data_IF_499894399974
#
_entry.id   IF_499894399974
#
_cell.length_a   1.000
_cell.length_b   1.000
_cell.length_c   1.000
_cell.angle_alpha   90.00
_cell.angle_beta   90.00
_cell.angle_gamma   90.00
#
_symmetry.space_group_name_H-M   'P 1'
#
loop_
_entity.id
_entity.type
_entity.pdbx_description
1 polymer ?
#
# COMPACT_ATOMS: atom_id res chain seq x y z
N UNK A 1 25.26 1.60 7.69
CA UNK A 1 24.12 0.56 8.61
C UNK A 1 23.22 0.77 6.85
N UNK A 2 23.00 0.02 6.48
CA UNK A 2 21.75 -0.24 4.74
C UNK A 2 20.67 -0.44 5.37
N UNK A 3 19.74 -0.39 5.73
CA UNK A 3 18.97 -0.40 7.32
C UNK A 3 17.66 -1.10 6.16
N UNK A 4 17.18 -2.11 6.06
CA UNK A 4 15.76 -2.57 5.79
C UNK A 4 14.32 -1.94 5.41
N UNK A 5 14.76 -1.28 3.95
CA UNK A 5 13.87 -0.83 2.82
C UNK A 5 12.79 -1.90 2.75
N UNK A 6 12.19 -2.72 3.58
CA UNK A 6 11.08 -3.59 3.16
C UNK A 6 10.31 -3.67 1.94
N UNK A 7 9.68 -4.48 1.19
CA UNK A 7 8.81 -4.46 0.42
C UNK A 7 7.61 -3.71 0.26
N UNK A 8 7.74 -2.35 0.00
CA UNK A 8 6.29 -1.82 0.04
C UNK A 8 4.78 -2.05 -0.98
N UNK A 9 4.84 -3.60 -0.57
CA UNK A 9 3.78 -4.40 -1.36
C UNK A 9 3.45 -5.62 -0.70
N UNK A 10 2.52 -6.18 -0.12
CA UNK A 10 1.10 -5.22 -0.03
C UNK A 10 1.03 -4.20 0.41
N UNK A 11 0.08 -2.75 0.22
CA UNK A 11 -0.76 -2.48 0.81
C UNK A 11 -1.80 -2.58 2.17
N UNK A 12 -1.59 -2.81 3.38
CA UNK A 12 -2.70 -3.22 3.96
C UNK A 12 -3.44 -2.46 5.02
N UNK A 13 -4.94 -2.39 5.39
CA UNK A 13 -5.55 -1.75 6.65
C UNK A 13 -5.43 -2.97 8.09
N UNK A 14 -5.06 -2.54 9.17
CA UNK A 14 -5.14 -3.78 10.18
C UNK A 14 -5.89 -2.11 11.26
N UNK A 15 -6.96 -3.60 12.24
CA UNK A 15 -7.83 -2.20 13.18
C UNK A 15 -7.06 -3.14 14.48
N UNK A 16 -7.04 -2.38 15.68
CA UNK A 16 -6.71 -2.63 17.11
C UNK A 16 -8.14 -2.43 17.45
N UNK A 17 -8.48 -3.01 18.42
CA UNK A 17 -9.88 -3.30 19.42
C UNK A 17 -9.40 -2.91 20.90
N UNK A 18 -7.86 -2.89 21.12
CA UNK A 18 -7.26 -3.00 22.45
C UNK A 18 -6.53 -1.64 22.63
N UNK A 19 -6.56 -0.82 21.99
CA UNK A 19 -5.42 0.59 21.87
C UNK A 19 -3.98 0.21 21.21
N UNK A 20 -4.17 -0.54 20.43
CA UNK A 20 -3.20 -0.85 19.49
C UNK A 20 -1.92 -1.94 19.86
N UNK A 21 -2.80 -2.65 21.31
CA UNK A 21 -2.01 -3.84 21.44
C UNK A 21 -1.88 -5.09 20.86
N UNK A 22 -2.85 -5.32 20.05
CA UNK A 22 -2.87 -6.30 18.94
C UNK A 22 -3.54 -5.74 18.01
N UNK A 23 -3.13 -6.34 16.85
CA UNK A 23 -3.53 -5.84 15.18
C UNK A 23 -4.53 -7.27 14.35
N UNK A 24 -5.52 -6.95 13.68
CA UNK A 24 -6.24 -7.76 13.08
C UNK A 24 -5.74 -7.20 11.91
N UNK A 25 -5.59 -7.87 10.84
CA UNK A 25 -5.61 -7.33 9.42
C UNK A 25 -7.47 -7.67 8.73
N UNK A 26 -7.86 -5.98 8.27
CA UNK A 26 -8.97 -6.22 8.00
C UNK A 26 -9.11 -5.67 6.59
N UNK A 27 -8.14 -5.18 5.77
CA UNK A 27 -8.40 -5.14 4.35
C UNK A 27 -6.62 -5.32 3.59
N UNK A 28 -6.59 -6.00 2.76
CA UNK A 28 -5.63 -5.74 1.66
C UNK A 28 -6.04 -4.32 0.39
N UNK A 29 -5.17 -3.65 0.53
CA UNK A 29 -5.54 -2.21 -0.13
C UNK A 29 -4.77 -2.10 -1.27
N UNK A 30 -3.49 -2.52 -1.41
CA UNK A 30 -3.11 -2.90 -2.54
C UNK A 30 -2.00 -4.21 -2.46
N UNK A 31 -2.52 -5.44 -3.68
CA UNK A 31 -2.41 -6.07 -3.94
C UNK A 31 -1.00 -6.42 -4.70
N UNK A 32 -0.50 -5.51 -5.35
CA UNK A 32 0.20 -5.12 -6.26
C UNK A 32 -0.04 -5.96 -7.96
N UNK A 33 -1.31 -6.39 -7.64
CA UNK A 33 -1.89 -7.44 -9.27
C UNK A 33 -3.39 -6.88 -9.38
N UNK A 34 -4.28 -5.84 -8.92
CA UNK A 34 -5.52 -5.40 -9.38
C UNK A 34 -5.23 -3.99 -9.65
N UNK A 35 -5.89 -3.78 -11.22
CA UNK A 35 -5.38 -2.51 -11.66
C UNK A 35 -6.37 -1.60 -10.44
N UNK A 36 -6.71 -0.19 -10.88
CA UNK A 36 -7.03 0.44 -10.32
C UNK A 36 -8.27 1.19 -11.63
N UNK A 37 -9.41 1.07 -11.65
CA UNK A 37 -10.61 1.26 -12.23
C UNK A 37 -10.84 3.22 -12.34
N UNK A 38 -9.64 3.67 -13.16
CA UNK A 38 -9.61 5.35 -13.30
C UNK A 38 -9.43 5.41 -15.16
N UNK A 39 -9.40 6.66 -15.34
CA UNK A 39 -9.04 6.95 -16.51
C UNK A 39 -8.53 7.95 -16.52
N UNK A 40 -6.66 7.51 -16.91
CA UNK A 40 -6.65 6.18 -17.48
C UNK A 40 -6.89 5.11 -16.54
N UNK A 41 -6.87 3.76 -17.22
CA UNK A 41 -6.76 2.76 -16.01
C UNK A 41 -4.95 2.50 -15.47
N UNK A 42 -5.40 2.54 -14.61
CA UNK A 42 -3.70 2.30 -13.96
C UNK A 42 -3.71 0.47 -13.55
N UNK A 43 -2.79 0.39 -13.74
CA UNK A 43 -1.96 -1.33 -14.25
C UNK A 43 -0.92 -1.40 -13.30
N UNK A 44 -0.82 -2.12 -12.80
CA UNK A 44 0.11 -2.47 -11.02
C UNK A 44 0.64 -3.30 -12.11
N UNK A 45 2.26 -2.81 -12.36
CA UNK A 45 3.13 -3.69 -12.79
C UNK A 45 4.28 -4.34 -11.20
N UNK A 46 4.21 -5.84 -11.42
CA UNK A 46 5.03 -6.33 -10.42
C UNK A 46 6.80 -6.56 -10.93
N UNK A 47 7.49 -6.52 -10.07
CA UNK A 47 9.05 -6.98 -10.02
C UNK A 47 8.84 -7.90 -11.11
N UNK A 48 9.83 -8.41 -11.46
CA UNK A 48 10.49 -9.57 -12.32
C UNK A 48 10.47 -10.50 -10.90
N UNK A 49 9.80 -12.30 -11.47
CA UNK A 49 10.15 -13.05 -9.66
C UNK A 49 11.92 -13.22 -9.92
N UNK A 50 12.39 -13.11 -8.49
CA UNK A 50 13.94 -13.49 -8.07
C UNK A 50 14.65 -11.86 -8.51
N UNK A 51 14.15 -10.95 -9.09
CA UNK A 51 14.77 -9.50 -9.01
C UNK A 51 14.61 -9.06 -7.57
N UNK A 52 15.76 -8.73 -6.87
CA UNK A 52 15.44 -7.80 -5.68
C UNK A 52 14.69 -6.71 -6.53
N UNK A 53 13.66 -5.98 -5.78
CA UNK A 53 12.88 -5.18 -6.35
C UNK A 53 13.85 -4.05 -5.56
N UNK A 54 15.03 -3.94 -4.63
CA UNK A 54 15.75 -3.44 -4.13
C UNK A 54 16.82 -3.51 -4.40
N UNK A 55 18.00 -2.50 -5.28
CA UNK A 55 19.23 -2.74 -4.93
C UNK A 55 19.79 -1.71 -3.93
N UNK A 56 20.61 -1.62 -3.17
CA UNK A 56 21.25 -0.71 -2.29
C UNK A 56 22.77 -0.01 -3.31
N UNK A 57 22.47 1.41 -3.37
CA UNK A 57 23.40 1.98 -3.75
C UNK A 57 24.35 2.90 -3.44
N UNK A 58 25.19 3.11 -3.32
CA UNK A 58 25.87 4.33 -2.66
C UNK A 58 25.28 5.78 -2.72
N UNK A 59 24.68 6.18 -3.23
CA UNK A 59 23.96 7.40 -3.28
C UNK A 59 22.79 7.63 -3.34
N UNK A 60 21.90 6.30 -2.57
CA UNK A 60 20.75 6.32 -1.94
C UNK A 60 20.04 4.83 -2.82
N UNK A 61 18.40 4.79 -2.70
CA UNK A 61 18.18 3.80 -3.41
C UNK A 61 17.52 4.06 -5.13
N UNK A 62 18.08 3.38 -5.96
CA UNK A 62 17.47 3.43 -7.01
C UNK A 62 16.58 2.55 -7.32
N UNK A 63 14.86 3.42 -7.65
CA UNK A 63 14.27 1.89 -7.49
C UNK A 63 13.52 2.33 -8.83
N UNK A 64 12.67 1.54 -9.43
CA UNK A 64 12.01 1.70 -10.98
C UNK A 64 10.35 1.89 -9.86
N UNK A 65 9.73 1.91 -8.80
CA UNK A 65 8.57 2.08 -8.68
C UNK A 65 7.54 1.15 -8.72
N UNK A 66 7.92 0.16 -9.31
CA UNK A 66 7.50 -1.36 -9.43
C UNK A 66 6.79 -1.68 -7.90
N UNK A 67 5.58 -2.36 -7.64
CA UNK A 67 5.33 -2.81 -6.78
C UNK A 67 5.65 -1.85 -5.21
N UNK A 68 5.86 -0.51 -5.33
CA UNK A 68 5.77 0.40 -4.09
C UNK A 68 4.42 1.01 -3.92
N UNK A 69 3.97 0.81 -3.15
CA UNK A 69 2.95 1.45 -2.30
C UNK A 69 2.97 2.33 -1.05
N UNK A 70 2.83 3.74 -0.96
CA UNK A 70 3.53 4.26 0.01
C UNK A 70 3.00 5.76 0.52
N UNK A 71 3.08 6.02 2.10
CA UNK A 71 2.91 7.32 2.46
C UNK A 71 1.41 7.11 2.53
N UNK A 72 0.20 6.32 3.52
CA UNK A 72 -0.69 6.14 3.60
C UNK A 72 -0.80 7.08 4.23
N UNK A 73 -2.02 8.56 3.82
CA UNK A 73 -2.91 9.17 4.66
C UNK A 73 -4.39 8.51 4.66
N UNK A 74 -5.02 8.35 5.77
CA UNK A 74 -6.23 8.39 5.82
C UNK A 74 -7.36 9.10 6.76
N UNK A 75 -8.62 9.01 6.21
CA UNK A 75 -9.43 10.04 6.92
C UNK A 75 -10.76 8.96 6.52
N UNK A 76 -11.44 9.06 8.29
CA UNK A 76 -12.90 8.63 7.75
C UNK A 76 -14.00 9.67 7.23
N UNK A 77 -14.64 9.14 6.28
CA UNK A 77 -15.88 9.84 5.70
C UNK A 77 -17.16 8.78 5.88
N UNK A 78 -17.96 9.27 6.35
CA UNK A 78 -19.45 8.58 6.25
C UNK A 78 -18.96 6.94 6.49
N UNK A 79 -19.36 6.12 5.53
CA UNK A 79 -19.33 4.93 5.67
C UNK A 79 -18.06 4.00 5.40
N UNK A 80 -17.15 4.70 4.81
CA UNK A 80 -16.02 4.56 4.21
C UNK A 80 -14.58 5.02 5.15
N UNK A 81 -13.20 4.28 5.55
CA UNK A 81 -12.38 5.16 5.13
C UNK A 81 -11.46 5.21 4.29
N UNK A 82 -11.06 6.35 3.54
CA UNK A 82 -10.47 6.69 2.63
C UNK A 82 -8.83 6.83 2.67
N UNK A 83 -8.03 6.26 2.30
CA UNK A 83 -6.83 5.89 1.97
C UNK A 83 -6.19 6.38 0.90
N UNK A 84 -5.69 7.44 0.95
CA UNK A 84 -4.42 8.39 -0.23
C UNK A 84 -2.98 7.64 -0.12
N UNK A 85 -2.40 7.72 -1.38
CA UNK A 85 -0.61 6.65 -1.47
C UNK A 85 -0.13 7.34 -2.13
N UNK A 86 0.75 6.72 -2.27
CA UNK A 86 1.77 7.32 -3.26
C UNK A 86 1.40 5.56 -3.95
N UNK A 87 1.03 5.88 -5.57
CA UNK A 87 1.06 4.45 -6.33
C UNK A 87 2.23 4.47 -6.84
N UNK A 88 3.33 3.37 -7.15
CA UNK A 88 4.21 3.14 -8.08
C UNK A 88 5.56 4.24 -8.59
N UNK A 89 5.47 5.31 -7.72
CA UNK A 89 6.45 6.40 -7.73
C UNK A 89 5.59 7.42 -8.93
N UNK A 90 4.61 7.12 -9.62
CA UNK A 90 4.05 7.82 -10.68
C UNK A 90 3.16 8.76 -10.45
N UNK A 91 1.96 8.40 -9.17
CA UNK A 91 0.77 9.42 -8.58
C UNK A 91 0.64 9.10 -7.43
N UNK A 92 -0.18 9.66 -6.88
CA UNK A 92 -1.03 9.43 -6.44
C UNK A 92 -2.63 8.94 -6.01
N UNK A 93 -3.12 7.68 -5.32
CA UNK A 93 -4.47 7.48 -5.56
C UNK A 93 -5.56 7.67 -4.15
N UNK A 94 -6.50 7.00 -4.47
CA UNK A 94 -7.77 6.99 -3.23
C UNK A 94 -8.32 5.96 -3.36
N UNK A 95 -8.13 4.87 -1.95
CA UNK A 95 -8.77 3.55 -2.02
C UNK A 95 -9.70 3.90 -1.11
N UNK A 96 -10.57 3.07 -1.25
CA UNK A 96 -11.88 3.25 -0.41
C UNK A 96 -12.03 1.91 0.37
N UNK A 97 -12.17 1.93 1.39
CA UNK A 97 -12.31 1.03 2.57
C UNK A 97 -13.64 0.85 3.09
N UNK A 98 -14.36 0.27 2.85
CA UNK A 98 -16.16 -0.02 3.79
C UNK A 98 -15.78 -0.24 5.24
N UNK A 99 -16.43 0.77 5.48
CA UNK A 99 -16.37 0.37 7.41
C UNK A 99 -17.01 -0.85 8.21
N UNK A 100 -17.20 -1.54 7.26
CA UNK A 100 -18.31 -2.85 7.76
C UNK A 100 -16.98 -3.94 7.81
N UNK A 101 -16.16 -3.25 7.36
CA UNK A 101 -14.80 -5.04 6.70
C UNK A 101 -13.79 -4.08 8.45
N UNK A 102 -14.16 -2.94 8.94
CA UNK A 102 -12.96 -2.44 9.82
C UNK A 102 -13.42 -2.57 11.19
N UNK A 103 -14.93 -3.25 11.16
CA UNK A 103 -15.93 -3.68 12.26
C UNK A 103 -14.98 -5.31 13.04
N UNK A 104 -15.02 -5.44 14.13
CA UNK A 104 -15.16 -6.73 14.63
C UNK A 104 -16.79 -7.26 14.07
N UNK A 105 -16.67 -8.40 14.05
CA UNK A 105 -17.92 -9.13 13.80
C UNK A 105 -18.99 -9.62 15.48
#
# INVERSE_FOLDING_TARGET
>A
MSGDWAARCPLVVSVSDDDGRTWRHAATVEDGRTPVDDDPLLVPALPPQGVAAFAPADEGVETAGVGEYSYPAAVLQRDALLVTYTWQRRGVVEARVPLDLLRSA
#
